data_IF_976786928085
#
_entry.id   IF_976786928085
#
_cell.length_a   1.000
_cell.length_b   1.000
_cell.length_c   1.000
_cell.angle_alpha   90.00
_cell.angle_beta   90.00
_cell.angle_gamma   90.00
#
_symmetry.space_group_name_H-M   'P 1'
#
loop_
_entity.id
_entity.type
_entity.pdbx_description
1 polymer ?
#
# COMPACT_ATOMS: atom_id res chain seq x y z
N UNK A 1 10.80 33.90 -27.31
CA UNK A 1 10.54 33.03 -26.92
C UNK A 1 8.68 32.44 -26.95
N UNK A 2 8.43 31.51 -26.56
CA UNK A 2 7.35 31.01 -27.19
C UNK A 2 6.53 31.03 -26.19
N UNK A 3 5.44 31.08 -26.05
CA UNK A 3 4.29 30.73 -24.94
C UNK A 3 3.39 30.30 -25.19
N UNK A 4 2.91 28.80 -24.82
CA UNK A 4 2.07 28.76 -25.18
C UNK A 4 0.55 29.02 -24.01
N UNK A 5 0.37 30.12 -24.46
CA UNK A 5 -0.44 30.54 -23.04
C UNK A 5 -1.69 29.45 -22.44
N UNK A 6 -0.82 28.46 -22.12
CA UNK A 6 -1.34 27.39 -20.96
C UNK A 6 -2.43 26.81 -21.32
N UNK A 7 -2.91 26.54 -23.17
CA UNK A 7 -3.48 25.94 -23.67
C UNK A 7 -2.90 24.66 -24.28
N UNK A 8 -3.44 23.55 -23.61
CA UNK A 8 -2.63 22.10 -24.38
C UNK A 8 -3.35 21.95 -25.65
N UNK A 9 -2.66 21.46 -26.52
CA UNK A 9 -3.35 21.01 -28.03
C UNK A 9 -4.37 19.80 -27.48
N UNK A 10 -5.42 19.46 -28.69
CA UNK A 10 -5.92 18.34 -28.93
C UNK A 10 -5.77 17.31 -28.53
N UNK A 11 -4.42 16.65 -29.04
CA UNK A 11 -3.19 15.87 -28.90
C UNK A 11 -2.65 15.49 -27.77
N UNK A 12 -2.48 16.76 -26.74
CA UNK A 12 -1.97 16.40 -25.16
C UNK A 12 -3.26 16.50 -24.94
N UNK A 13 -3.64 17.19 -24.96
CA UNK A 13 -5.01 16.66 -24.17
C UNK A 13 -5.76 15.02 -24.68
N UNK A 14 -5.46 14.80 -25.16
CA UNK A 14 -6.45 13.49 -25.51
C UNK A 14 -4.79 12.14 -24.88
N UNK A 15 -3.53 12.57 -24.89
CA UNK A 15 -2.85 11.95 -24.24
C UNK A 15 -2.56 12.00 -23.15
N UNK A 16 -3.26 13.26 -21.62
CA UNK A 16 -3.05 13.35 -20.52
C UNK A 16 -4.52 12.26 -20.25
N UNK A 17 -5.64 12.30 -20.88
CA UNK A 17 -6.58 11.70 -20.91
C UNK A 17 -6.46 10.17 -20.29
N UNK A 18 -5.35 9.81 -21.66
CA UNK A 18 -4.94 8.34 -21.61
C UNK A 18 -4.37 7.90 -20.31
N UNK A 19 -3.04 8.71 -20.18
CA UNK A 19 -2.31 8.55 -18.86
C UNK A 19 -3.13 8.60 -17.31
N UNK A 20 -4.25 9.31 -17.32
CA UNK A 20 -4.73 9.49 -16.23
C UNK A 20 -5.99 8.40 -16.41
N UNK A 21 -6.30 8.01 -17.26
CA UNK A 21 -7.17 6.68 -17.50
C UNK A 21 -6.17 5.15 -16.80
N UNK A 22 -4.72 5.54 -17.17
CA UNK A 22 -3.84 4.23 -16.55
C UNK A 22 -3.81 4.37 -15.16
N UNK A 23 -3.68 5.90 -14.89
CA UNK A 23 -3.57 6.25 -13.46
C UNK A 23 -4.74 5.44 -12.93
N UNK A 24 -5.96 5.79 -13.17
CA UNK A 24 -6.89 5.10 -12.45
C UNK A 24 -7.25 3.74 -12.45
N UNK A 25 -6.56 3.01 -13.69
CA UNK A 25 -6.37 1.62 -13.46
C UNK A 25 -5.33 1.05 -12.48
N UNK A 26 -4.40 1.53 -12.41
CA UNK A 26 -3.08 1.10 -11.33
C UNK A 26 -3.60 1.36 -10.04
N UNK A 27 -4.67 2.53 -9.90
CA UNK A 27 -5.48 2.73 -8.75
C UNK A 27 -6.10 1.54 -8.04
N UNK A 28 -7.18 1.51 -8.51
CA UNK A 28 -7.67 -0.14 -8.65
C UNK A 28 -7.12 -0.83 -8.49
N UNK A 29 -5.61 -1.18 -9.07
CA UNK A 29 -4.90 -2.45 -8.55
C UNK A 29 -4.34 -2.23 -7.49
N UNK A 30 -3.95 -1.18 -7.11
CA UNK A 30 -3.55 -0.73 -5.71
C UNK A 30 -4.08 -1.21 -4.73
N UNK A 31 -6.11 -0.70 -4.61
CA UNK A 31 -7.00 -0.76 -3.68
C UNK A 31 -6.90 -2.28 -3.28
N UNK A 32 -7.50 -3.43 -4.84
CA UNK A 32 -7.48 -4.74 -5.01
C UNK A 32 -6.49 -5.06 -3.92
N UNK A 33 -5.07 -4.90 -4.34
CA UNK A 33 -3.94 -5.83 -3.80
C UNK A 33 -3.93 -4.83 -1.84
N UNK A 34 -4.06 -4.44 -1.48
CA UNK A 34 -4.19 -3.76 -0.32
C UNK A 34 -5.17 -4.52 0.50
N UNK A 35 -6.76 -4.74 -0.42
CA UNK A 35 -7.66 -5.19 0.59
C UNK A 35 -7.31 -7.22 0.54
N UNK A 36 -6.69 -7.50 -0.75
CA UNK A 36 -6.44 -8.65 -0.26
C UNK A 36 -4.78 -9.08 0.84
N UNK A 37 -4.48 -8.19 0.51
CA UNK A 37 -3.57 -7.80 2.29
C UNK A 37 -3.97 -7.66 3.41
N UNK A 38 -4.97 -7.49 3.88
CA UNK A 38 -5.71 -7.42 4.77
C UNK A 38 -6.22 -8.89 4.83
N UNK A 39 -6.85 -9.01 3.88
CA UNK A 39 -7.54 -10.36 4.27
C UNK A 39 -6.48 -11.80 4.84
N UNK A 40 -5.23 -11.46 4.65
CA UNK A 40 -4.37 -12.62 4.70
C UNK A 40 -3.76 -12.17 6.13
N UNK A 41 -3.92 -10.48 6.21
CA UNK A 41 -3.52 -10.31 7.55
C UNK A 41 -4.65 -10.90 8.69
N UNK A 42 -5.82 -10.61 8.48
CA UNK A 42 -7.17 -11.56 9.10
C UNK A 42 -6.69 -13.17 9.26
N UNK A 43 -6.66 -13.85 8.50
CA UNK A 43 -5.77 -15.09 8.35
C UNK A 43 -4.74 -14.94 9.17
N UNK A 44 -3.79 -14.55 9.05
CA UNK A 44 -2.48 -14.65 10.36
C UNK A 44 -3.23 -14.13 11.85
N UNK A 45 -4.13 -13.26 11.51
CA UNK A 45 -4.55 -12.74 12.95
C UNK A 45 -5.48 -13.92 13.65
N UNK A 46 -5.69 -14.78 12.87
CA UNK A 46 -6.32 -15.84 13.98
C UNK A 46 -5.49 -17.25 14.17
N UNK A 47 -4.32 -17.24 13.13
CA UNK A 47 -3.44 -18.18 13.64
C UNK A 47 -2.92 -17.48 14.80
N UNK A 48 -2.65 -16.45 15.22
CA UNK A 48 -2.05 -16.03 16.39
C UNK A 48 -3.12 -16.24 17.65
N UNK A 49 -4.17 -15.70 17.02
CA UNK A 49 -4.89 -16.23 18.37
C UNK A 49 -5.67 -17.36 19.16
N UNK A 50 -4.92 -18.29 17.73
CA UNK A 50 -5.48 -19.63 18.04
C UNK A 50 -3.85 -20.42 19.22
N UNK A 51 -3.09 -19.66 18.78
CA UNK A 51 -1.96 -20.16 18.72
C UNK A 51 -1.55 -18.93 20.14
N UNK A 52 -1.98 -18.42 20.57
CA UNK A 52 -1.69 -17.44 22.33
C UNK A 52 -1.08 -16.43 21.11
N UNK A 53 -0.40 -16.05 20.19
CA UNK A 53 0.66 -15.63 20.15
C UNK A 53 0.77 -14.10 19.31
N UNK A 54 1.10 -13.01 20.10
CA UNK A 54 1.20 -11.48 20.70
C UNK A 54 1.41 -11.08 18.80
N UNK A 55 0.14 -10.10 18.51
CA UNK A 55 -0.09 -9.38 16.99
C UNK A 55 0.90 -8.83 16.56
N UNK A 56 1.77 -8.30 17.50
CA UNK A 56 3.39 -7.03 17.31
C UNK A 56 3.91 -8.30 17.13
N UNK A 57 4.65 -8.03 16.07
CA UNK A 57 6.34 -8.43 16.40
C UNK A 57 7.11 -7.99 15.58
N UNK A 58 7.90 -7.44 16.60
CA UNK A 58 8.71 -6.04 16.23
C UNK A 58 9.57 -6.38 15.09
N UNK A 59 10.50 -7.46 15.59
CA UNK A 59 11.65 -7.95 14.35
C UNK A 59 10.69 -7.98 12.94
N UNK A 60 9.82 -8.80 12.95
CA UNK A 60 9.02 -8.76 11.73
C UNK A 60 8.49 -7.76 11.03
N UNK A 61 8.25 -6.68 11.45
CA UNK A 61 8.00 -5.05 11.18
C UNK A 61 8.98 -4.93 10.92
N UNK A 62 10.31 -4.76 11.34
CA UNK A 62 11.44 -3.89 10.92
C UNK A 62 11.86 -4.68 9.41
N UNK A 63 12.39 -6.00 9.43
CA UNK A 63 12.12 -6.39 7.94
C UNK A 63 11.23 -6.31 7.56
N UNK A 64 10.33 -5.95 7.00
CA UNK A 64 9.70 -5.79 6.11
C UNK A 64 9.28 -4.05 5.83
N UNK A 65 9.63 -3.16 6.83
CA UNK A 65 9.64 -1.78 6.30
C UNK A 65 11.21 -1.71 5.87
N UNK A 66 12.29 -2.30 6.24
CA UNK A 66 13.38 -2.51 5.55
C UNK A 66 13.83 -2.49 4.31
N UNK A 67 13.15 -3.85 4.02
CA UNK A 67 13.00 -4.33 2.59
C UNK A 67 11.89 -3.96 1.60
N UNK A 68 11.04 -3.30 2.31
CA UNK A 68 10.25 -2.18 1.53
C UNK A 68 10.82 -0.94 0.88
N UNK A 69 11.54 -0.44 1.85
CA UNK A 69 11.89 0.84 1.50
C UNK A 69 13.24 0.70 0.78
N UNK A 70 14.06 -0.46 0.83
CA UNK A 70 14.80 -0.81 -0.43
C UNK A 70 14.49 -0.88 -1.32
N UNK A 71 13.72 -1.59 -1.84
CA UNK A 71 13.02 -2.05 -3.07
C UNK A 71 12.41 -0.80 -3.78
N UNK A 72 11.18 -0.20 -2.73
CA UNK A 72 10.58 1.10 -3.53
C UNK A 72 12.15 1.99 -3.78
N UNK A 73 12.85 2.31 -3.23
CA UNK A 73 14.27 3.17 -3.68
C UNK A 73 14.72 2.68 -4.95
N UNK A 74 14.98 1.32 -4.75
CA UNK A 74 15.64 0.56 -5.90
C UNK A 74 14.78 1.03 -7.07
N UNK A 75 13.30 0.90 -6.69
CA UNK A 75 12.28 1.34 -8.38
C UNK A 75 12.20 2.68 -8.48
N UNK A 76 12.67 3.62 -7.83
CA UNK A 76 12.63 5.19 -8.16
C UNK A 76 12.27 5.77 -7.63
N UNK A 77 11.45 4.99 -6.44
CA UNK A 77 10.77 5.94 -5.08
C UNK A 77 11.42 6.74 -3.88
N UNK A 78 11.02 7.54 -3.35
CA UNK A 78 11.91 8.33 -2.09
C UNK A 78 11.27 6.72 -0.97
N UNK A 79 12.30 7.02 -0.41
CA UNK A 79 12.68 5.87 0.92
C UNK A 79 11.21 6.44 1.77
N UNK A 80 11.11 7.66 2.24
CA UNK A 80 9.96 8.07 2.93
C UNK A 80 9.17 8.32 2.13
N UNK A 81 8.54 8.03 1.49
CA UNK A 81 7.53 7.76 1.32
C UNK A 81 6.89 6.48 1.39
N UNK A 82 7.54 5.43 0.84
CA UNK A 82 7.45 3.76 0.95
C UNK A 82 7.09 3.61 2.13
N UNK A 83 8.15 4.48 3.35
CA UNK A 83 7.98 4.30 4.79
C UNK A 83 6.56 4.91 5.28
N UNK A 84 6.52 5.75 4.88
CA UNK A 84 4.45 6.17 5.24
C UNK A 84 3.74 5.60 4.76
N UNK A 85 3.81 4.75 3.35
CA UNK A 85 3.47 4.12 2.83
C UNK A 85 2.80 3.03 3.88
N UNK A 86 3.91 1.99 4.17
CA UNK A 86 4.26 0.75 4.88
C UNK A 86 3.98 0.67 6.15
N UNK A 87 3.77 2.29 6.67
CA UNK A 87 3.40 2.24 7.91
C UNK A 87 2.06 2.56 8.42
N UNK A 88 1.82 3.22 7.46
CA UNK A 88 0.18 2.98 7.35
C UNK A 88 -1.03 1.76 6.97
N UNK A 89 0.30 0.80 6.65
CA UNK A 89 -0.33 -0.71 5.46
C UNK A 89 0.08 -1.12 6.97
N UNK A 90 1.15 -0.99 7.78
CA UNK A 90 1.31 -2.13 9.13
C UNK A 90 0.43 -1.65 10.30
N UNK A 91 0.08 -0.15 10.06
CA UNK A 91 -1.37 0.19 11.63
C UNK A 91 -2.83 -0.92 10.99
N UNK A 92 -3.04 -0.73 10.25
CA UNK A 92 -4.07 -1.04 9.80
C UNK A 92 -3.99 -2.93 9.26
N UNK A 93 -2.98 -3.32 8.95
CA UNK A 93 -2.85 -4.91 9.53
C UNK A 93 -2.99 -4.87 11.07
N UNK A 94 -2.85 -4.28 11.99
CA UNK A 94 -3.06 -4.51 13.62
C UNK A 94 -3.84 -4.32 13.74
N UNK A 95 -4.88 -3.18 13.22
CA UNK A 95 -6.38 -3.20 13.48
C UNK A 95 -7.52 -4.33 13.04
N UNK A 96 -6.83 -4.93 11.59
CA UNK A 96 -7.17 -5.95 11.62
C UNK A 96 -6.80 -7.46 12.27
N UNK A 97 -5.86 -7.52 12.80
CA UNK A 97 -5.55 -8.35 13.55
C UNK A 97 -6.25 -8.57 14.76
N UNK A 98 -6.64 -7.22 15.35
CA UNK A 98 -6.95 -6.99 16.45
C UNK A 98 -8.77 -7.43 16.64
N UNK A 99 -9.21 -7.04 15.29
CA UNK A 99 -10.94 -7.60 15.02
C UNK A 99 -10.90 -8.78 15.24
N UNK A 100 -9.92 -9.61 14.58
CA UNK A 100 -10.20 -11.11 14.96
C UNK A 100 -9.86 -11.70 15.79
N UNK A 101 -8.71 -11.35 16.49
CA UNK A 101 -8.67 -11.60 18.06
C UNK A 101 -9.97 -11.41 18.70
N UNK A 102 -10.74 -10.55 18.61
CA UNK A 102 -12.02 -10.40 19.29
C UNK A 102 -13.27 -11.30 19.09
N UNK A 103 -13.52 -12.13 18.09
CA UNK A 103 -14.26 -13.13 17.22
C UNK A 103 -14.20 -14.05 18.19
N UNK A 104 -15.36 -14.30 18.58
CA UNK A 104 -15.78 -15.77 19.07
C UNK A 104 -15.58 -16.87 18.67
N UNK A 105 -14.88 -17.81 19.27
CA UNK A 105 -14.80 -19.52 18.05
C UNK A 105 -16.18 -19.96 18.27
#
# INVERSE_FOLDING_TARGET
MYLRSGSASGEDAVRLSALRQQIDEIDAQLISMMATRMKVAREIGRVKRDSNMPILQSSRWEDVLGRSVAEGVKQGMSGEFVRRIFEAVHQESIEQQNAVMSEKQ
#
